data_IF_481333558663
#
_entry.id   IF_481333558663
#
_cell.length_a   1.000
_cell.length_b   1.000
_cell.length_c   1.000
_cell.angle_alpha   90.00
_cell.angle_beta   90.00
_cell.angle_gamma   90.00
#
_symmetry.space_group_name_H-M   'P 1'
#
loop_
_entity.id
_entity.type
_entity.pdbx_description
1 polymer ?
#
# COMPACT_ATOMS: atom_id res chain seq x y z
N UNK A 1 18.82 4.97 -11.19
CA UNK A 1 18.17 3.49 -10.52
C UNK A 1 16.44 3.55 -10.66
N UNK A 2 16.06 2.43 -11.08
CA UNK A 2 14.74 2.07 -11.82
C UNK A 2 14.07 1.03 -10.32
N UNK A 3 13.08 1.27 -9.79
CA UNK A 3 12.83 0.46 -9.04
C UNK A 3 11.51 0.25 -8.85
N UNK A 4 11.01 -1.22 -9.26
CA UNK A 4 9.63 -1.72 -10.08
C UNK A 4 9.05 -2.02 -8.44
N UNK A 5 7.97 -1.57 -7.90
CA UNK A 5 7.22 -1.90 -6.93
C UNK A 5 5.90 -2.32 -6.78
N UNK A 6 5.44 -3.85 -6.12
CA UNK A 6 4.26 -4.62 -6.88
C UNK A 6 3.58 -4.71 -6.14
N UNK A 7 1.97 -3.39 -5.79
CA UNK A 7 1.68 -3.33 -5.28
C UNK A 7 1.63 -1.58 -5.22
N UNK A 8 0.24 -0.40 -4.72
CA UNK A 8 0.54 0.44 -4.70
C UNK A 8 -0.45 1.20 -4.03
N UNK A 9 -1.03 0.80 -3.00
CA UNK A 9 -1.64 0.77 -1.63
C UNK A 9 -0.30 1.98 -0.54
N UNK A 10 -1.33 2.32 0.51
CA UNK A 10 -0.60 2.75 1.34
C UNK A 10 0.70 3.00 1.92
N UNK A 11 0.73 1.69 2.31
CA UNK A 11 2.66 0.91 2.42
C UNK A 11 3.11 1.57 1.01
N UNK A 12 3.10 0.53 -0.13
CA UNK A 12 3.60 0.63 -1.20
C UNK A 12 4.09 2.60 -1.73
N UNK A 13 2.99 3.24 -1.47
CA UNK A 13 2.64 4.74 -1.58
C UNK A 13 4.08 5.42 -0.99
N UNK A 14 3.99 4.85 0.53
CA UNK A 14 5.48 5.73 1.24
C UNK A 14 6.34 5.04 0.97
N UNK A 15 6.44 3.95 0.54
CA UNK A 15 7.79 3.40 0.03
C UNK A 15 7.89 3.80 -1.23
N UNK A 16 7.47 4.45 -1.88
CA UNK A 16 7.14 4.97 -3.43
C UNK A 16 7.97 6.55 -3.21
N UNK A 17 7.24 7.31 -2.14
CA UNK A 17 7.51 8.37 -1.62
C UNK A 17 8.82 8.91 -1.39
N UNK A 18 9.75 7.55 -0.54
CA UNK A 18 10.93 7.77 0.09
C UNK A 18 12.06 7.52 -0.98
N UNK A 19 11.59 6.05 -2.02
CA UNK A 19 12.87 6.17 -2.74
C UNK A 19 12.27 7.59 -4.11
N UNK A 20 11.65 7.61 -4.40
CA UNK A 20 10.91 9.10 -5.40
C UNK A 20 11.77 10.29 -4.78
N UNK A 21 12.04 10.49 -3.71
CA UNK A 21 12.34 12.14 -3.13
C UNK A 21 14.24 11.30 -2.79
N UNK A 22 14.62 10.18 -2.74
CA UNK A 22 15.86 10.11 -2.90
C UNK A 22 16.34 9.76 -4.16
N UNK A 23 15.99 10.21 -5.05
CA UNK A 23 16.19 10.45 -6.66
C UNK A 23 16.34 9.28 -7.61
N UNK A 24 15.45 8.42 -6.91
CA UNK A 24 15.43 6.83 -7.88
C UNK A 24 14.14 7.53 -8.86
N UNK A 25 13.92 6.29 -9.70
CA UNK A 25 12.90 6.25 -10.81
C UNK A 25 11.94 5.14 -10.09
N UNK A 26 10.93 5.20 -9.94
CA UNK A 26 10.03 4.50 -9.38
C UNK A 26 8.56 4.16 -10.13
N UNK A 27 8.91 2.55 -10.39
CA UNK A 27 6.98 2.37 -11.17
C UNK A 27 6.86 1.45 -10.18
N UNK A 28 5.01 1.52 -10.46
CA UNK A 28 4.19 0.81 -9.19
C UNK A 28 3.37 -0.56 -10.28
N UNK A 29 2.80 -1.50 -9.58
CA UNK A 29 1.79 -2.12 -10.19
C UNK A 29 1.02 -2.44 -9.33
N UNK A 30 -0.32 -2.47 -9.72
CA UNK A 30 -1.80 -2.83 -9.25
C UNK A 30 -2.91 -3.71 -9.66
N UNK A 31 -4.06 -4.14 -9.29
CA UNK A 31 -4.81 -4.46 -9.44
C UNK A 31 -5.33 -3.75 -10.67
N UNK A 32 -5.95 -4.16 -11.26
CA UNK A 32 -6.99 -3.53 -12.36
C UNK A 32 -8.37 -2.18 -12.04
N UNK A 33 -8.45 -2.97 -10.38
CA UNK A 33 -9.74 -2.67 -9.59
C UNK A 33 -8.62 -2.93 -8.53
N UNK A 34 -8.52 -1.50 -8.19
CA UNK A 34 -7.63 -1.68 -6.66
C UNK A 34 -8.68 -1.63 -5.49
N UNK A 35 -8.33 -2.15 -4.50
CA UNK A 35 -9.37 -2.21 -3.35
C UNK A 35 -8.48 -1.73 -2.19
N UNK A 36 -7.74 -0.36 -2.14
CA UNK A 36 -6.71 0.04 -1.35
C UNK A 36 -8.47 1.21 -0.87
N UNK A 37 -8.37 0.99 0.79
CA UNK A 37 -9.53 1.90 1.50
C UNK A 37 -8.75 3.21 1.97
N UNK A 38 -7.29 3.79 2.21
CA UNK A 38 -6.88 4.75 2.14
C UNK A 38 -6.46 5.39 0.97
N UNK A 39 -7.67 5.38 -0.01
CA UNK A 39 -7.59 5.70 -1.11
C UNK A 39 -6.28 7.30 -1.55
N UNK A 40 -7.04 8.37 -0.40
CA UNK A 40 -6.00 9.66 -0.33
C UNK A 40 -4.78 9.80 -0.43
N UNK A 41 -3.87 8.53 0.03
CA UNK A 41 -2.55 7.95 0.30
C UNK A 41 -2.07 7.30 -0.42
N UNK A 42 -2.91 6.92 -1.51
CA UNK A 42 -2.46 5.91 -1.91
C UNK A 42 -2.02 6.05 -3.94
N UNK A 43 -1.25 5.61 -4.34
CA UNK A 43 -1.39 5.36 -5.82
C UNK A 43 -2.11 5.06 -6.63
N UNK A 44 -2.75 3.77 -6.31
CA UNK A 44 -3.47 3.14 -6.80
C UNK A 44 -4.65 3.18 -7.41
N UNK A 45 -5.36 4.34 -7.06
CA UNK A 45 -6.47 5.00 -7.66
C UNK A 45 -5.92 6.41 -8.80
N UNK A 46 -4.88 6.34 -9.44
CA UNK A 46 -4.13 6.61 -10.30
C UNK A 46 -4.99 5.78 -11.76
N UNK A 47 -4.89 4.29 -11.27
CA UNK A 47 -5.84 3.16 -12.55
C UNK A 47 -6.93 3.58 -12.63
N UNK A 48 -7.71 3.81 -11.99
CA UNK A 48 -9.06 4.52 -12.45
C UNK A 48 -9.07 5.69 -12.50
N UNK A 49 -8.64 6.31 -11.91
CA UNK A 49 -9.13 8.39 -12.14
C UNK A 49 -8.01 8.70 -13.28
N UNK A 50 -7.10 7.78 -13.83
CA UNK A 50 -5.57 8.41 -14.39
C UNK A 50 -4.45 9.19 -14.09
N UNK A 51 -4.95 9.60 -13.24
CA UNK A 51 -3.61 10.27 -12.33
C UNK A 51 -4.30 10.46 -10.47
N UNK A 52 -3.30 10.96 -9.76
CA UNK A 52 -3.76 11.19 -8.54
C UNK A 52 -2.01 11.44 -7.82
N UNK A 53 -2.41 12.64 -6.94
CA UNK A 53 -1.16 13.08 -5.81
C UNK A 53 -1.11 12.84 -4.68
N UNK A 54 0.12 12.09 -4.18
CA UNK A 54 -0.27 12.28 -2.69
C UNK A 54 0.88 12.88 -2.23
N UNK A 55 0.62 13.93 -1.48
CA UNK A 55 1.37 14.95 -0.75
C UNK A 55 1.88 15.31 -1.86
N UNK A 56 3.35 16.01 -2.39
CA UNK A 56 3.99 16.58 -3.33
C UNK A 56 4.25 15.40 -4.80
N UNK A 57 3.39 14.29 -4.64
CA UNK A 57 4.07 13.51 -6.03
C UNK A 57 3.19 13.02 -6.64
N UNK A 58 3.41 13.22 -8.02
CA UNK A 58 2.25 13.28 -9.05
C UNK A 58 2.60 11.49 -9.42
N UNK A 59 1.22 10.80 -9.65
CA UNK A 59 1.53 9.15 -9.54
C UNK A 59 0.44 9.23 -11.14
N UNK A 60 0.74 8.62 -12.11
CA UNK A 60 -0.14 8.91 -13.68
C UNK A 60 -0.29 7.04 -13.78
N UNK A 61 -1.42 6.93 -14.83
CA UNK A 61 -1.41 5.53 -14.99
C UNK A 61 -0.74 5.52 -16.32
N UNK A 62 0.03 3.87 -16.59
CA UNK A 62 0.84 3.60 -17.55
C UNK A 62 -0.21 2.57 -18.19
N UNK A 63 -0.02 2.12 -19.76
CA UNK A 63 -1.26 1.20 -20.04
C UNK A 63 -0.05 0.37 -20.68
N UNK A 64 1.31 0.67 -20.59
CA UNK A 64 2.42 -0.46 -21.28
C UNK A 64 3.72 0.14 -20.71
N UNK A 65 4.61 -0.85 -20.40
CA UNK A 65 6.36 0.02 -20.07
C UNK A 65 6.62 0.77 -20.99
N UNK A 66 6.55 0.57 -22.16
CA UNK A 66 6.95 1.86 -22.62
C UNK A 66 6.50 3.14 -22.43
N UNK A 67 4.95 3.39 -22.01
CA UNK A 67 4.20 4.51 -21.39
C UNK A 67 4.74 4.82 -19.98
N UNK A 68 5.01 4.22 -19.17
CA UNK A 68 6.25 3.63 -18.06
C UNK A 68 7.17 4.56 -18.16
N UNK A 69 8.00 4.38 -18.78
CA UNK A 69 9.28 5.09 -18.93
C UNK A 69 9.16 6.48 -19.76
N UNK A 70 8.65 6.56 -20.75
CA UNK A 70 7.90 8.15 -20.89
C UNK A 70 7.49 9.10 -19.65
N UNK A 71 6.70 8.40 -18.68
CA UNK A 71 6.34 9.21 -17.82
C UNK A 71 7.07 9.63 -16.35
N UNK A 72 8.37 8.82 -16.37
CA UNK A 72 9.57 8.99 -15.89
C UNK A 72 9.84 9.78 -16.24
N UNK A 73 9.90 10.26 -17.62
CA UNK A 73 11.20 11.20 -17.95
C UNK A 73 10.26 12.50 -17.52
N UNK A 74 9.33 12.55 -17.62
CA UNK A 74 8.34 13.66 -17.50
C UNK A 74 8.06 14.12 -15.38
N UNK A 75 9.03 13.17 -15.00
CA UNK A 75 9.21 13.32 -13.64
C UNK A 75 7.74 12.70 -12.72
N UNK A 76 6.93 11.75 -12.94
CA UNK A 76 5.96 11.40 -12.55
C UNK A 76 6.26 9.73 -12.59
N UNK A 77 5.42 9.38 -11.20
CA UNK A 77 5.36 7.69 -10.84
C UNK A 77 4.40 7.03 -11.52
N UNK A 78 4.86 5.90 -12.82
CA UNK A 78 3.59 5.39 -13.71
C UNK A 78 3.26 4.19 -12.57
N UNK A 79 1.82 3.95 -12.91
CA UNK A 79 1.21 2.75 -12.35
C UNK A 79 0.52 2.15 -13.17
N UNK A 80 0.95 1.00 -13.37
CA UNK A 80 0.41 -0.53 -13.99
C UNK A 80 -0.74 -1.06 -13.84
N UNK A 81 -2.04 -1.71 -14.13
CA UNK A 81 -2.96 -2.41 -14.35
C UNK A 81 -2.21 -3.66 -14.31
N UNK A 82 -1.01 -4.48 -13.62
CA UNK A 82 -0.30 -5.40 -13.73
C UNK A 82 0.00 -5.96 -12.74
N UNK A 83 -1.17 -6.91 -12.41
CA UNK A 83 -1.24 -7.71 -11.17
C UNK A 83 0.02 -8.44 -10.73
N UNK A 84 0.23 -9.39 -11.59
CA UNK A 84 1.51 -10.31 -11.86
C UNK A 84 2.87 -9.56 -11.82
N UNK A 85 3.11 -8.62 -12.60
CA UNK A 85 4.02 -7.95 -12.41
C UNK A 85 5.48 -7.86 -13.95
N UNK A 86 4.29 -8.29 -14.45
CA UNK A 86 4.84 -8.86 -15.64
C UNK A 86 5.67 -8.00 -16.99
N UNK A 87 5.33 -6.79 -16.49
CA UNK A 87 5.95 -5.62 -17.09
C UNK A 87 7.72 -5.62 -16.37
N UNK A 88 8.20 -6.14 -15.63
CA UNK A 88 9.43 -6.35 -14.85
C UNK A 88 10.44 -6.81 -16.24
N UNK A 89 9.51 -7.87 -16.93
CA UNK A 89 10.29 -8.44 -18.30
C UNK A 89 10.83 -7.46 -19.06
N UNK A 90 10.45 -6.03 -19.41
CA UNK A 90 10.33 -5.20 -20.31
C UNK A 90 10.82 -3.83 -19.77
N UNK A 91 10.82 -3.87 -18.71
CA UNK A 91 11.44 -2.31 -17.78
C UNK A 91 12.93 -2.96 -17.10
N UNK A 92 13.23 -4.24 -16.77
CA UNK A 92 14.47 -4.70 -16.25
C UNK A 92 15.02 -3.96 -15.50
N UNK A 93 13.97 -3.99 -13.98
CA UNK A 93 14.06 -3.01 -12.92
C UNK A 93 15.68 -3.17 -12.08
N UNK A 94 16.66 -2.06 -11.46
CA UNK A 94 17.35 -2.74 -10.35
C UNK A 94 16.98 -2.75 -9.52
N UNK A 95 15.94 -2.56 -9.22
CA UNK A 95 15.43 -3.62 -7.67
C UNK A 95 14.06 -3.96 -7.79
N UNK A 96 13.18 -4.49 -7.37
CA UNK A 96 11.75 -4.94 -6.97
C UNK A 96 11.19 -5.01 -5.75
N UNK A 97 10.27 -4.25 -5.50
CA UNK A 97 9.97 -4.24 -4.10
C UNK A 97 8.46 -4.96 -4.20
N UNK A 98 8.43 -6.08 -3.34
CA UNK A 98 6.60 -7.08 -3.39
C UNK A 98 6.15 -6.19 -2.16
N UNK A 99 5.59 -4.65 -2.05
CA UNK A 99 4.51 -4.33 -1.25
C UNK A 99 3.17 -4.58 -1.35
N UNK A 100 2.79 -5.86 -1.68
CA UNK A 100 1.43 -5.94 -1.81
C UNK A 100 0.70 -6.75 -0.36
N UNK A 101 1.59 -6.25 0.78
CA UNK A 101 0.56 -7.21 1.95
C UNK A 101 0.13 -7.79 2.31
N UNK A 102 -0.07 -8.70 1.24
CA UNK A 102 -1.08 -10.20 1.30
C UNK A 102 -0.86 -11.04 2.42
N UNK A 103 0.38 -10.90 3.30
CA UNK A 103 0.85 -11.85 4.22
C UNK A 103 1.26 -13.05 3.72
N UNK A 104 1.23 -13.34 2.43
CA UNK A 104 2.26 -14.70 2.42
C UNK A 104 2.79 -14.14 0.63
N UNK A 105 3.69 -14.79 0.17
CA UNK A 105 4.08 -14.65 -1.25
C UNK A 105 3.39 -15.10 -1.75
N UNK A 106 2.98 -14.17 -3.25
CA UNK A 106 2.38 -13.99 -4.41
C UNK A 106 2.87 -14.55 -5.11
N UNK A 107 4.30 -15.12 -5.13
CA UNK A 107 5.12 -15.66 -6.58
C UNK A 107 6.44 -14.76 -6.54
N UNK A 108 6.52 -14.12 -5.94
CA UNK A 108 7.93 -12.95 -6.32
C UNK A 108 8.63 -14.30 -5.31
N UNK A 109 9.65 -13.81 -6.85
CA UNK A 109 10.78 -14.89 -6.82
C UNK A 109 12.15 -13.86 -6.56
N UNK A 110 13.27 -14.34 -5.51
CA UNK A 110 14.64 -13.41 -5.38
C UNK A 110 15.10 -13.19 -6.87
N UNK A 111 14.73 -13.93 -7.82
CA UNK A 111 15.36 -13.81 -9.01
C UNK A 111 15.03 -12.90 -9.78
N UNK A 112 13.90 -12.16 -9.86
CA UNK A 112 12.63 -11.58 -10.25
C UNK A 112 13.35 -10.07 -10.99
N UNK A 113 14.63 -9.48 -10.06
CA UNK A 113 15.35 -8.38 -9.89
C UNK A 113 16.59 -8.65 -9.14
N UNK A 114 17.69 -8.04 -9.68
CA UNK A 114 19.27 -8.25 -9.14
C UNK A 114 18.71 -7.48 -7.43
N UNK A 115 18.25 -6.90 -7.33
CA UNK A 115 17.53 -7.15 -5.92
C UNK A 115 16.23 -6.94 -5.93
N UNK A 116 15.59 -7.97 -4.69
CA UNK A 116 14.42 -8.34 -4.37
C UNK A 116 14.29 -8.05 -2.90
N UNK A 117 13.28 -7.15 -2.56
CA UNK A 117 12.53 -6.79 -1.33
C UNK A 117 11.21 -7.40 -0.58
N UNK A 118 11.08 -8.04 0.10
CA UNK A 118 9.74 -8.12 0.38
C UNK A 118 9.26 -7.36 1.59
N UNK A 119 8.14 -7.05 1.37
CA UNK A 119 7.44 -6.27 2.81
C UNK A 119 6.43 -6.83 3.82
N UNK A 120 7.07 -7.06 4.80
CA UNK A 120 6.38 -7.91 6.17
C UNK A 120 6.43 -9.19 5.75
N UNK A 121 5.37 -9.83 6.64
CA UNK A 121 5.58 -11.32 7.06
C UNK A 121 5.13 -11.97 5.37
N UNK A 122 5.27 -13.17 5.31
CA UNK A 122 5.03 -14.22 3.82
C UNK A 122 6.51 -14.28 3.24
N UNK A 123 7.43 -13.87 3.32
CA UNK A 123 8.64 -13.60 2.49
C UNK A 123 9.88 -14.18 3.66
N UNK A 124 10.95 -14.80 2.87
CA UNK A 124 12.25 -15.44 3.69
C UNK A 124 13.40 -14.71 2.94
N UNK A 125 14.14 -13.69 4.04
CA UNK A 125 15.53 -13.43 3.14
C UNK A 125 16.18 -14.54 2.89
N UNK A 126 17.02 -14.43 1.80
CA UNK A 126 17.80 -15.50 1.51
C UNK A 126 17.04 -17.06 0.30
N UNK A 127 15.69 -16.56 0.90
CA UNK A 127 14.98 -17.97 -0.35
C UNK A 127 13.99 -16.93 -0.72
N UNK A 128 13.11 -16.21 -0.95
CA UNK A 128 12.31 -15.36 -1.93
C UNK A 128 13.06 -14.22 -2.08
N UNK A 129 13.64 -13.84 -1.26
CA UNK A 129 13.78 -12.08 -1.34
C UNK A 129 14.95 -12.03 -0.89
N UNK A 130 15.63 -10.85 -1.46
CA UNK A 130 17.45 -10.55 -0.98
C UNK A 130 17.88 -10.02 0.64
N UNK A 131 16.19 -9.34 0.93
CA UNK A 131 15.61 -8.36 2.21
C UNK A 131 14.11 -8.67 2.64
N UNK A 132 13.76 -8.52 3.76
CA UNK A 132 12.63 -8.69 4.59
C UNK A 132 12.53 -7.04 4.77
N UNK A 133 11.22 -6.43 4.74
CA UNK A 133 11.16 -5.15 5.84
C UNK A 133 10.33 -5.55 6.85
N UNK A 134 10.61 -5.79 7.98
CA UNK A 134 9.34 -5.37 8.87
C UNK A 134 8.44 -4.78 9.08
N UNK A 135 7.31 -4.72 9.29
CA UNK A 135 5.78 -4.15 9.09
C UNK A 135 4.90 -3.89 10.26
N UNK A 136 5.70 -4.74 11.27
CA UNK A 136 4.76 -5.01 12.87
C UNK A 136 5.00 -3.65 13.67
N UNK A 137 3.99 -2.53 13.88
CA UNK A 137 4.67 -2.00 14.82
C UNK A 137 4.91 -2.18 16.35
N UNK A 138 6.02 -1.71 16.64
CA UNK A 138 6.77 -1.37 17.86
C UNK A 138 8.14 -1.27 17.16
N UNK A 139 9.09 -1.58 18.28
CA UNK A 139 10.68 -0.92 18.17
C UNK A 139 11.19 -1.19 16.75
N UNK A 140 10.84 -2.58 16.17
CA UNK A 140 11.56 -2.97 14.86
C UNK A 140 10.79 -2.48 13.44
N UNK A 141 9.91 -2.07 14.06
CA UNK A 141 8.92 -1.01 12.14
C UNK A 141 10.00 -0.43 11.92
N UNK A 142 9.97 -1.22 10.31
CA UNK A 142 10.37 -0.92 8.96
C UNK A 142 12.15 -1.12 9.23
N UNK A 143 12.69 -1.74 10.21
CA UNK A 143 13.78 -2.71 10.37
C UNK A 143 14.71 -3.65 8.88
N UNK A 144 15.30 -3.31 8.09
CA UNK A 144 15.49 -4.38 7.03
C UNK A 144 15.95 -5.34 8.08
N UNK A 145 15.71 -6.86 7.14
CA UNK A 145 16.15 -8.31 7.66
C UNK A 145 16.69 -8.64 6.29
N UNK A 146 18.03 -9.20 6.42
CA UNK A 146 18.90 -9.69 5.56
C UNK A 146 19.05 -11.35 5.70
N UNK A 147 18.21 -11.90 6.90
CA UNK A 147 18.47 -13.38 6.96
C UNK A 147 17.09 -13.45 8.00
N UNK A 148 16.14 -14.60 7.19
CA UNK A 148 14.98 -15.01 8.19
C UNK A 148 13.96 -13.96 7.64
N UNK A 149 12.71 -13.69 8.40
CA UNK A 149 11.70 -13.01 8.35
C UNK A 149 11.05 -12.06 9.12
N UNK A 150 10.32 -11.48 8.52
CA UNK A 150 9.35 -10.77 9.70
C UNK A 150 8.53 -10.90 10.35
N UNK A 151 8.00 -10.94 11.34
CA UNK A 151 7.21 -11.02 12.66
C UNK A 151 5.83 -11.66 12.26
N UNK A 152 5.30 -12.93 12.81
CA UNK A 152 4.29 -13.08 12.06
C UNK A 152 2.75 -12.32 12.13
N UNK A 153 1.60 -12.39 11.38
CA UNK A 153 0.80 -11.53 11.54
C UNK A 153 -0.10 -12.01 12.55
N UNK A 154 -0.33 -10.89 13.29
CA UNK A 154 -0.96 -11.30 14.16
C UNK A 154 -2.61 -11.35 14.19
N UNK A 155 -3.09 -11.06 12.47
CA UNK A 155 -4.63 -10.38 12.46
C UNK A 155 -5.19 -9.36 13.39
N UNK A 156 -4.20 -8.72 14.21
CA UNK A 156 -5.03 -7.51 14.81
C UNK A 156 -4.77 -6.19 14.09
N UNK A 157 -5.56 -5.51 14.27
CA UNK A 157 -5.14 -4.19 14.00
C UNK A 157 -4.13 -3.50 15.02
N UNK A 158 -3.10 -2.61 14.37
CA UNK A 158 -2.09 -1.76 15.62
C UNK A 158 -3.08 -0.92 16.38
N UNK A 159 -2.48 -0.76 17.59
CA UNK A 159 -3.30 0.21 18.40
C UNK A 159 -3.37 1.63 18.04
N UNK A 160 -4.75 2.53 17.66
CA UNK A 160 -4.49 4.11 17.62
C UNK A 160 -5.38 4.58 18.98
N UNK A 161 -4.68 5.80 18.86
CA UNK A 161 -5.76 6.12 20.47
C UNK A 161 -6.88 5.20 21.21
N UNK A 162 -6.02 4.35 21.65
CA UNK A 162 -6.10 2.81 22.50
C UNK A 162 -7.66 2.49 21.82
N UNK A 163 -7.99 2.45 20.34
CA UNK A 163 -8.75 1.61 19.56
C UNK A 163 -8.05 0.37 18.95
N UNK A 164 -8.18 -1.12 18.12
CA UNK A 164 -7.42 -2.01 17.35
C UNK A 164 -8.60 -2.27 16.89
N UNK A 165 -9.37 -3.36 16.86
CA UNK A 165 -10.31 -3.99 15.93
C UNK A 165 -11.76 -3.11 15.43
N UNK A 166 -12.04 -2.73 16.36
CA UNK A 166 -12.77 -1.38 16.84
C UNK A 166 -13.13 -0.38 15.54
N UNK A 167 -11.77 0.09 14.92
CA UNK A 167 -11.90 1.01 14.25
C UNK A 167 -12.08 0.85 13.24
N UNK A 168 -11.92 -0.78 12.46
CA UNK A 168 -11.89 -1.57 11.33
C UNK A 168 -13.65 -1.17 10.96
N UNK A 169 -13.63 -0.71 10.03
CA UNK A 169 -15.12 -1.45 9.23
C UNK A 169 -15.16 -2.44 8.86
N UNK A 170 -16.00 -3.66 8.46
CA UNK A 170 -15.93 -4.39 7.67
C UNK A 170 -17.31 -4.81 6.86
N UNK A 171 -17.25 -5.27 6.13
CA UNK A 171 -18.68 -5.72 5.27
C UNK A 171 -19.54 -6.50 5.85
N UNK A 172 -20.36 -6.00 6.00
CA UNK A 172 -21.63 -7.22 7.27
C UNK A 172 -22.47 -8.31 6.10
N UNK A 173 -22.06 -8.32 4.79
CA UNK A 173 -22.17 -9.45 4.24
C UNK A 173 -21.30 -9.61 2.69
N UNK A 174 -21.76 -10.82 1.97
CA UNK A 174 -20.90 -10.40 0.30
C UNK A 174 -21.80 -9.36 -0.26
N UNK A 175 -20.93 -9.16 -1.23
CA UNK A 175 -21.71 -8.49 -2.50
C UNK A 175 -21.22 -6.99 -2.80
N UNK A 176 -22.07 -5.78 -3.44
CA UNK A 176 -21.35 -4.66 -4.02
C UNK A 176 -21.39 -3.81 -3.08
N UNK A 177 -20.45 -3.68 -2.61
CA UNK A 177 -20.39 -2.08 -1.46
C UNK A 177 -20.80 -1.01 -2.22
N UNK A 178 -21.94 -0.04 -1.88
CA UNK A 178 -21.91 1.25 -2.03
C UNK A 178 -21.39 2.06 -0.72
N UNK A 179 -20.35 3.14 -0.86
CA UNK A 179 -20.24 4.25 -0.09
C UNK A 179 -21.18 5.07 0.32
N UNK A 180 -21.63 5.63 1.47
CA UNK A 180 -22.21 6.95 1.81
C UNK A 180 -21.47 7.91 2.47
N UNK A 181 -20.75 7.46 3.33
CA UNK A 181 -19.57 8.52 3.87
C UNK A 181 -18.44 8.50 2.94
N UNK A 182 -17.40 9.49 3.05
CA UNK A 182 -16.17 10.09 2.21
C UNK A 182 -15.09 9.80 3.41
N UNK A 183 -13.66 10.03 2.90
CA UNK A 183 -12.82 9.93 3.70
C UNK A 183 -12.67 11.33 4.13
N UNK A 184 -12.43 11.67 5.49
CA UNK A 184 -12.41 12.96 5.68
C UNK A 184 -13.72 13.73 6.49
N UNK A 185 -14.76 12.60 6.43
CA UNK A 185 -16.25 12.99 7.13
C UNK A 185 -15.70 12.65 8.95
N UNK A 186 -16.55 13.55 9.70
CA UNK A 186 -16.66 12.90 10.80
C UNK A 186 -17.74 12.71 11.32
N UNK A 187 -17.55 11.10 12.50
CA UNK A 187 -18.16 10.05 12.61
C UNK A 187 -18.51 10.22 14.04
N UNK A 188 -19.89 9.44 14.49
CA UNK A 188 -20.39 8.99 15.57
C UNK A 188 -20.68 7.59 15.96
N UNK A 189 -20.53 6.98 17.10
CA UNK A 189 -21.38 5.30 16.71
C UNK A 189 -21.76 5.55 16.42
N UNK A 190 -22.61 4.40 15.40
CA UNK A 190 -23.69 4.12 15.19
C UNK A 190 -23.95 4.26 13.51
N UNK A 191 -23.06 5.69 12.80
CA UNK A 191 -23.39 5.99 11.35
C UNK A 191 -23.21 5.08 10.61
N UNK A 192 -23.71 5.61 9.42
CA UNK A 192 -23.86 4.35 8.37
C UNK A 192 -22.78 4.85 7.96
N UNK A 193 -21.50 4.19 7.13
CA UNK A 193 -20.65 4.35 6.40
C UNK A 193 -20.66 3.87 4.79
N UNK A 194 -21.35 2.92 4.60
CA UNK A 194 -21.87 2.45 3.51
C UNK A 194 -23.01 0.96 3.69
N UNK A 195 -22.93 0.49 2.62
CA UNK A 195 -23.83 -0.23 2.50
C UNK A 195 -23.33 -1.54 1.23
N UNK A 196 -23.78 -2.65 2.09
CA UNK A 196 -23.33 -4.20 1.59
C UNK A 196 -24.84 -4.56 0.83
N UNK A 197 -25.59 -4.65 -0.62
CA UNK A 197 -26.51 -4.82 -0.80
C UNK A 197 -28.18 -4.86 -0.29
N UNK A 198 -28.09 -3.13 0.41
CA UNK A 198 -28.52 -2.47 1.91
C UNK A 198 -29.02 -2.65 2.70
N UNK A 199 -28.01 -3.58 3.80
CA UNK A 199 -27.22 -4.22 4.51
C UNK A 199 -26.22 -2.91 5.16
N UNK A 200 -26.40 -2.52 6.46
CA UNK A 200 -25.67 -1.19 6.29
C UNK A 200 -24.21 -2.14 7.00
N UNK A 201 -22.97 -0.80 6.91
CA UNK A 201 -21.92 -1.09 7.52
C UNK A 201 -21.75 0.00 8.40
N UNK A 202 -21.76 0.10 10.20
CA UNK A 202 -21.96 0.85 10.97
C UNK A 202 -20.88 1.27 11.88
N UNK A 203 -20.04 2.44 11.89
CA UNK A 203 -18.74 2.81 12.86
C UNK A 203 -19.43 2.32 14.03
N UNK A 204 -18.41 2.27 14.61
CA UNK A 204 -18.32 1.72 16.03
C UNK A 204 -17.98 2.54 16.92
N UNK A 205 -17.29 3.30 16.55
CA UNK A 205 -16.20 4.65 17.39
C UNK A 205 -16.60 5.85 16.65
N UNK A 206 -16.83 6.66 17.38
CA UNK A 206 -16.24 8.14 16.98
C UNK A 206 -14.69 8.43 16.54
N UNK A 207 -14.88 9.32 15.94
CA UNK A 207 -13.71 10.12 14.86
C UNK A 207 -13.56 10.44 13.54
N UNK A 208 -12.70 9.99 12.83
CA UNK A 208 -12.71 10.76 11.31
C UNK A 208 -12.65 9.40 10.07
N UNK A 209 -13.27 8.93 8.91
CA UNK A 209 -13.50 8.31 8.59
C UNK A 209 -11.86 8.46 7.92
N UNK A 210 -11.15 7.43 7.85
CA UNK A 210 -9.64 7.61 7.48
C UNK A 210 -9.04 6.97 5.93
N UNK A 211 -10.26 5.96 6.02
CA UNK A 211 -10.28 5.14 5.05
C UNK A 211 -11.20 4.20 4.54
N UNK A 212 -11.85 4.19 2.99
CA UNK A 212 -13.19 3.41 2.77
C UNK A 212 -13.32 3.02 1.42
N UNK A 213 -13.65 1.81 0.94
CA UNK A 213 -13.81 1.02 -0.26
C UNK A 213 -14.57 2.46 -1.02
N UNK A 214 -13.80 2.51 -2.43
CA UNK A 214 -14.89 2.58 -3.57
C UNK A 214 -16.42 2.31 -3.49
N UNK A 215 -17.33 2.78 -4.39
CA UNK A 215 -18.91 2.26 -4.69
C UNK A 215 -18.25 1.24 -5.55
N UNK A 216 -19.16 0.35 -5.49
CA UNK A 216 -18.97 -0.74 -6.86
C UNK A 216 -17.81 -1.98 -6.21
N UNK A 217 -17.28 -2.05 -5.42
CA UNK A 217 -16.34 -3.00 -5.26
C UNK A 217 -17.07 -4.34 -4.59
N UNK A 218 -16.61 -5.27 -4.96
CA UNK A 218 -17.42 -6.77 -4.91
C UNK A 218 -16.29 -6.79 -3.44
N UNK A 219 -17.48 -7.34 -2.42
CA UNK A 219 -17.13 -7.77 -0.71
C UNK A 219 -17.40 -8.93 -0.58
N UNK A 220 -16.66 -9.93 0.27
CA UNK A 220 -16.92 -10.80 1.15
C UNK A 220 -17.55 -10.38 2.41
N UNK A 221 -18.10 -10.50 3.22
CA UNK A 221 -18.51 -10.85 4.68
C UNK A 221 -17.36 -10.46 5.52
N UNK A 222 -17.19 -9.52 6.54
CA UNK A 222 -16.00 -9.67 7.17
C UNK A 222 -14.79 -9.03 6.26
N UNK A 223 -14.86 -9.03 5.29
CA UNK A 223 -13.71 -8.14 4.44
C UNK A 223 -13.93 -6.84 4.90
N UNK A 224 -12.08 -5.59 5.43
CA UNK A 224 -11.61 -4.87 5.79
C UNK A 224 -12.54 -3.65 4.89
N UNK A 225 -13.54 -3.03 5.18
CA UNK A 225 -13.86 -1.93 3.76
C UNK A 225 -13.90 -0.64 4.29
N UNK A 226 -13.20 0.03 5.48
CA UNK A 226 -12.98 1.18 5.99
C UNK A 226 -11.70 0.90 6.99
N UNK A 227 -11.72 2.05 7.84
CA UNK A 227 -10.94 2.73 8.65
C UNK A 227 -11.53 4.14 9.24
N UNK A 228 -11.61 4.18 10.65
CA UNK A 228 -11.91 5.26 11.46
C UNK A 228 -10.70 5.72 12.54
N UNK A 229 -10.32 7.01 12.22
CA UNK A 229 -9.08 7.29 13.00
C UNK A 229 -9.43 8.15 14.16
N UNK A 230 -9.89 7.98 15.63
CA UNK A 230 -9.99 8.11 16.72
C UNK A 230 -9.60 9.28 16.95
N UNK A 231 -8.22 9.86 16.33
CA UNK A 231 -7.67 10.83 16.82
C UNK A 231 -8.54 12.10 16.63
N UNK A 232 -9.14 12.07 15.32
CA UNK A 232 -9.77 13.64 14.78
C UNK A 232 -8.54 14.34 13.76
N UNK A 233 -7.85 13.60 13.65
CA UNK A 233 -6.75 14.91 12.55
C UNK A 233 -6.94 14.27 11.41
N UNK A 234 -7.54 15.55 10.31
CA UNK A 234 -7.76 15.70 8.86
C UNK A 234 -6.60 14.96 8.14
N UNK A 235 -5.79 16.15 8.73
CA UNK A 235 -4.45 15.78 7.71
C UNK A 235 -3.61 14.27 7.69
N UNK A 236 -4.25 13.55 8.28
CA UNK A 236 -4.13 11.93 8.80
C UNK A 236 -4.83 11.32 7.60
N UNK A 237 -5.80 11.87 6.45
CA UNK A 237 -6.41 11.20 6.05
C UNK A 237 -5.90 11.37 4.79
N UNK A 238 -4.59 13.02 4.40
CA UNK A 238 -4.11 13.13 2.63
C UNK A 238 -2.27 13.12 3.17
N UNK A 239 -1.93 12.86 4.42
CA UNK A 239 -0.46 12.32 4.67
C UNK A 239 0.20 10.93 4.74
N UNK A 240 1.32 10.60 4.57
CA UNK A 240 1.43 9.51 4.22
C UNK A 240 2.22 9.29 6.11
N UNK A 241 1.34 7.33 6.31
CA UNK A 241 1.50 7.32 7.87
C UNK A 241 3.36 7.21 8.19
N UNK A 242 3.41 7.68 9.40
CA UNK A 242 4.72 7.11 9.94
C UNK A 242 4.57 5.63 9.78
N UNK A 243 3.92 4.68 10.14
CA UNK A 243 4.07 3.39 9.52
C UNK A 243 4.79 3.07 8.18
N UNK A 244 3.97 4.08 7.12
CA UNK A 244 4.19 3.98 5.68
C UNK A 244 5.85 4.41 5.24
N UNK A 245 6.23 5.31 6.18
CA UNK A 245 7.38 6.21 5.65
C UNK A 245 8.24 5.29 6.69
N UNK A 246 8.18 4.71 7.35
CA UNK A 246 9.26 3.96 8.17
C UNK A 246 9.67 2.81 7.52
N UNK A 247 8.61 2.28 6.49
CA UNK A 247 8.74 0.82 5.93
C UNK A 247 9.22 1.17 4.52
N UNK A 248 8.96 2.54 4.26
CA UNK A 248 9.79 3.13 3.01
C UNK A 248 11.26 3.54 3.40
N UNK A 249 11.68 3.98 4.77
CA UNK A 249 13.34 4.14 4.52
C UNK A 249 13.54 2.43 5.06
N UNK A 250 13.36 1.44 5.44
CA UNK A 250 13.26 0.02 5.41
C UNK A 250 14.08 -0.45 4.16
N UNK A 251 12.81 -0.23 2.93
CA UNK A 251 13.14 -0.18 1.53
C UNK A 251 14.56 -0.08 1.16
N UNK A 252 14.35 2.07 1.28
CA UNK A 252 15.70 2.78 1.27
C UNK A 252 16.97 1.76 1.44
N UNK A 253 17.17 1.39 2.78
CA UNK A 253 18.28 1.15 3.45
C UNK A 253 18.47 -0.80 2.56
N UNK A 254 17.82 -1.30 2.51
CA UNK A 254 17.59 -2.42 1.68
C UNK A 254 18.55 -2.40 0.38
N UNK A 255 17.93 -1.69 -0.31
CA UNK A 255 18.11 -1.24 -1.79
C UNK A 255 19.49 -0.46 -1.80
N UNK A 256 19.99 0.34 -0.74
CA UNK A 256 21.47 0.65 -0.96
C UNK A 256 22.20 -0.16 -0.76
N UNK A 257 21.63 -1.10 0.60
CA UNK A 257 22.89 -1.70 0.84
C UNK A 257 23.33 -2.97 0.27
N UNK A 258 22.59 -3.32 -0.71
CA UNK A 258 22.19 -4.81 -1.62
C UNK A 258 22.80 -4.15 -3.18
N UNK A 259 22.59 -3.31 -3.29
CA UNK A 259 22.99 -2.79 -4.74
C UNK A 259 24.61 -1.80 -4.69
N UNK A 260 24.77 -1.62 -3.38
CA UNK A 260 26.38 -0.89 -3.36
C UNK A 260 26.30 0.74 -3.90
N UNK A 261 25.45 1.36 -3.61
CA UNK A 261 25.42 2.23 -4.24
C UNK A 261 26.43 3.37 -3.71
N UNK A 262 26.47 3.22 -2.48
CA UNK A 262 27.07 4.63 -1.40
C UNK A 262 28.19 4.05 -1.23
N UNK A 263 28.75 2.69 -1.89
CA UNK A 263 30.51 1.99 -1.43
C UNK A 263 31.30 2.81 -3.22
#
# INVERSE_FOLDING_TARGET
>A
MLVLIRGAGDIATGIALRLYRAGMQVVMTDLPRPTAIRRTVCFSPAITDGETVVEDVRAVRADSPAQALSLLAQGAVPVLPDPECLCREQLHPDALVDALLAKRNLGTRITDAPVVVGIGPGFTAGEDCHAVVETMRGHTLGRAIYQGSALPNTNIPGLIGGYAGERVLRAPADGIFTRILDIGDEVQPGDIAGTVNGQPMKCTIGGVVRGILPSGTPVHRGMKSGDVDPRCQPEYCTTASDKALAVGGGALEAILHLTGALR
#
